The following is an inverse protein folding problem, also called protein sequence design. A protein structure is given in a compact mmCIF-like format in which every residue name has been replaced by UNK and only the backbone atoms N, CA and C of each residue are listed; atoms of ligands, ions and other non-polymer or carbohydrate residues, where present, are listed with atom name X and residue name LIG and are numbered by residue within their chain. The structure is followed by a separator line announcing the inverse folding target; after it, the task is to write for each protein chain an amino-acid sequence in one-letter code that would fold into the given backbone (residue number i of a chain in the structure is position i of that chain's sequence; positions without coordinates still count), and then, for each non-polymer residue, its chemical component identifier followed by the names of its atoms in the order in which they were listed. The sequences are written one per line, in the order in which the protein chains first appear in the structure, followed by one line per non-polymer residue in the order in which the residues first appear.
data_IF_687104968237
#
_entry.id   IF_687104968237
#
_cell.length_a   1.000
_cell.length_b   1.000
_cell.length_c   1.000
_cell.angle_alpha   90.00
_cell.angle_beta   90.00
_cell.angle_gamma   90.00
#
_symmetry.space_group_name_H-M   'P 1'
#
loop_
_entity.id
_entity.type
_entity.pdbx_description
1 polymer ?
#
# COMPACT_ATOMS: atom_id res chain seq x y z
N UNK A 1 -9.42 -1.47 -25.20
CA UNK A 1 -9.88 -1.68 -26.50
C UNK A 1 -9.91 -0.89 -26.87
N UNK A 2 -9.06 -0.69 -28.27
CA UNK A 2 -8.67 0.00 -29.64
C UNK A 2 -10.32 0.42 -30.07
N UNK A 3 -10.80 1.54 -30.09
CA UNK A 3 -11.87 1.96 -30.32
C UNK A 3 -11.48 2.56 -31.99
N UNK A 4 -10.75 3.58 -32.24
CA UNK A 4 -10.26 4.23 -33.33
C UNK A 4 -8.93 4.20 -33.64
N UNK A 5 -8.15 4.38 -34.76
CA UNK A 5 -6.73 4.53 -34.78
C UNK A 5 -6.29 3.23 -35.12
N UNK A 6 -4.48 3.13 -35.21
CA UNK A 6 -3.69 2.02 -35.14
C UNK A 6 -2.84 1.39 -34.38
N UNK A 7 -2.86 0.89 -33.75
CA UNK A 7 -1.65 -0.17 -32.65
C UNK A 7 -1.76 -1.31 -32.99
N UNK A 8 -0.01 -1.55 -33.16
CA UNK A 8 0.79 -3.15 -33.58
C UNK A 8 0.22 -3.49 -32.61
N UNK A 9 0.51 -5.03 -32.68
CA UNK A 9 0.22 -6.15 -31.41
C UNK A 9 1.79 -6.31 -31.43
N UNK A 10 1.96 -6.36 -30.39
CA UNK A 10 3.46 -6.52 -29.27
C UNK A 10 3.34 -8.29 -28.95
N UNK A 11 4.58 -8.47 -28.67
CA UNK A 11 5.08 -10.05 -28.33
C UNK A 11 4.26 -9.99 -27.38
N UNK A 12 4.05 -9.08 -26.23
CA UNK A 12 3.86 -9.18 -25.13
C UNK A 12 1.84 -9.46 -25.02
N UNK A 13 1.45 -8.76 -25.68
CA UNK A 13 -0.17 -8.84 -26.48
C UNK A 13 -0.08 -10.48 -26.66
N UNK A 14 0.93 -11.07 -27.54
CA UNK A 14 0.53 -12.06 -28.42
C UNK A 14 0.68 -13.36 -27.38
N UNK A 15 1.37 -13.23 -26.30
CA UNK A 15 1.59 -13.87 -24.81
C UNK A 15 0.32 -13.68 -23.71
N UNK A 16 -0.28 -12.42 -23.55
CA UNK A 16 -1.19 -12.39 -22.73
C UNK A 16 -2.40 -12.41 -22.90
N UNK A 17 -2.69 -12.11 -24.55
CA UNK A 17 -3.98 -11.89 -24.65
C UNK A 17 -4.48 -13.09 -25.91
N UNK A 18 -5.53 -13.89 -25.68
CA UNK A 18 -6.23 -14.95 -26.69
C UNK A 18 -6.61 -14.04 -27.51
N UNK A 19 -6.31 -14.91 -29.29
CA UNK A 19 -6.66 -14.34 -30.66
C UNK A 19 -7.93 -13.37 -30.65
N UNK A 20 -8.99 -14.20 -29.53
CA UNK A 20 -10.08 -13.57 -29.81
C UNK A 20 -10.24 -12.03 -29.10
N UNK A 21 -9.19 -11.70 -28.01
CA UNK A 21 -9.63 -10.64 -27.65
C UNK A 21 -8.54 -9.77 -28.80
N UNK A 22 -7.41 -9.89 -29.09
CA UNK A 22 -6.16 -9.21 -30.04
C UNK A 22 -7.34 -8.84 -31.33
N UNK A 23 -8.23 -10.11 -31.96
CA UNK A 23 -8.79 -9.40 -32.64
C UNK A 23 -9.90 -8.25 -32.43
N UNK A 24 -10.41 -8.27 -30.94
CA UNK A 24 -11.62 -7.23 -30.87
C UNK A 24 -10.74 -6.41 -30.51
N UNK A 25 -9.48 -5.78 -30.77
CA UNK A 25 -8.96 -4.78 -30.57
C UNK A 25 -8.37 -4.64 -29.08
N UNK A 26 -8.19 -5.63 -28.18
CA UNK A 26 -7.18 -5.05 -26.99
C UNK A 26 -6.64 -5.08 -26.80
N UNK A 27 -5.59 -4.58 -26.63
CA UNK A 27 -4.42 -4.53 -26.02
C UNK A 27 -3.72 -4.19 -24.48
N UNK A 28 -2.78 -4.69 -24.25
CA UNK A 28 -2.42 -4.22 -23.01
C UNK A 28 -1.60 -2.54 -23.49
N UNK A 29 -1.99 -1.78 -21.80
CA UNK A 29 -1.49 -0.55 -22.28
C UNK A 29 -0.51 -0.74 -21.52
N UNK A 30 0.43 -1.56 -20.87
CA UNK A 30 1.67 -1.56 -20.54
C UNK A 30 2.76 -1.46 -21.58
N UNK A 31 2.47 -2.33 -22.63
CA UNK A 31 3.00 -2.72 -23.72
C UNK A 31 2.66 -1.86 -24.90
N UNK A 32 1.78 -1.13 -25.10
CA UNK A 32 1.27 -0.10 -26.44
C UNK A 32 2.44 0.98 -26.36
N UNK A 33 2.30 1.20 -27.55
CA UNK A 33 3.50 2.30 -28.37
C UNK A 33 2.25 3.00 -29.04
N UNK A 34 1.79 3.67 -28.79
CA UNK A 34 0.92 5.02 -29.58
C UNK A 34 2.06 5.55 -30.41
N UNK A 35 1.77 5.87 -31.98
CA UNK A 35 2.72 6.46 -33.00
C UNK A 35 1.65 7.88 -33.43
N UNK A 36 0.43 8.09 -32.85
CA UNK A 36 -0.37 8.58 -33.71
C UNK A 36 -1.84 8.76 -32.59
N UNK A 37 -2.86 9.31 -32.94
CA UNK A 37 -4.04 9.91 -31.55
C UNK A 37 -5.11 8.70 -31.97
N UNK A 38 -4.76 7.84 -30.84
CA UNK A 38 -5.85 7.01 -30.71
C UNK A 38 -7.30 7.28 -30.04
N UNK A 39 -8.09 6.15 -29.85
CA UNK A 39 -9.58 6.36 -29.13
C UNK A 39 -10.02 5.05 -28.78
N UNK A 40 -9.86 5.18 -27.00
CA UNK A 40 -9.55 3.73 -26.39
C UNK A 40 -10.33 3.80 -25.37
N UNK A 41 -11.14 2.42 -25.36
CA UNK A 41 -12.33 2.17 -24.27
C UNK A 41 -11.19 1.66 -22.69
N UNK A 42 -11.25 1.78 -22.27
CA UNK A 42 -10.86 1.14 -20.85
C UNK A 42 -12.23 -0.25 -20.40
N UNK A 43 -11.74 -1.24 -20.08
CA UNK A 43 -12.55 -2.69 -20.35
C UNK A 43 -13.23 -2.62 -19.00
N UNK A 44 -11.98 -2.39 -17.86
CA UNK A 44 -12.52 -2.85 -16.34
C UNK A 44 -11.54 -1.67 -16.28
N UNK A 45 -12.56 -0.67 -15.34
CA UNK A 45 -11.80 -0.05 -13.85
C UNK A 45 -12.47 -1.14 -12.83
N UNK A 46 -11.34 -1.93 -12.48
CA UNK A 46 -11.21 -2.59 -11.10
C UNK A 46 -11.38 -1.93 -10.48
N UNK A 47 -13.14 -1.95 -9.48
CA UNK A 47 -13.14 -2.10 -8.54
C UNK A 47 -12.23 -2.61 -7.69
N UNK A 48 -11.41 -1.86 -7.06
CA UNK A 48 -10.54 -2.60 -6.28
C UNK A 48 -10.94 -3.03 -4.70
N UNK A 49 -12.12 -4.04 -4.43
CA UNK A 49 -12.60 -4.43 -3.90
C UNK A 49 -11.46 -4.59 -2.69
N UNK A 50 -11.03 -3.90 -1.99
CA UNK A 50 -9.55 -4.41 -0.89
C UNK A 50 -10.59 -5.37 0.31
N UNK A 51 -10.13 -6.33 0.09
CA UNK A 51 -10.51 -7.80 0.56
C UNK A 51 -9.89 -7.61 2.16
N UNK A 52 -10.32 -6.98 3.44
CA UNK A 52 -10.13 -6.95 4.47
C UNK A 52 -10.60 -8.09 5.44
N UNK A 53 -10.25 -9.20 4.61
CA UNK A 53 -10.52 -10.43 5.54
C UNK A 53 -9.21 -10.50 6.41
N UNK A 54 -9.40 -9.56 7.69
CA UNK A 54 -8.22 -9.95 8.48
C UNK A 54 -8.98 -11.80 9.31
N UNK A 55 -8.78 -12.37 8.46
CA UNK A 55 -8.98 -14.21 9.10
C UNK A 55 -7.91 -14.22 9.80
N UNK A 56 -7.81 -14.04 11.41
CA UNK A 56 -7.36 -14.45 12.28
C UNK A 56 -6.39 -15.79 11.50
N UNK A 57 -5.58 -16.14 11.19
CA UNK A 57 -4.82 -17.06 10.94
C UNK A 57 -4.61 -17.75 12.50
N UNK A 58 -5.46 -18.56 12.60
CA UNK A 58 -5.31 -19.11 13.69
C UNK A 58 -4.08 -19.74 14.69
N UNK A 59 -4.42 -19.36 15.90
CA UNK A 59 -3.54 -19.21 17.00
C UNK A 59 -2.36 -21.11 16.86
N UNK A 60 -1.98 -21.14 15.69
CA UNK A 60 -0.37 -21.50 15.79
C UNK A 60 0.56 -20.73 16.49
N UNK A 61 1.33 -21.00 17.49
CA UNK A 61 2.07 -20.85 18.30
C UNK A 61 3.58 -20.28 17.16
N UNK A 62 3.07 -18.97 16.87
CA UNK A 62 3.99 -18.21 16.67
C UNK A 62 4.99 -17.91 17.46
N UNK A 63 6.21 -18.91 16.77
CA UNK A 63 7.34 -19.03 17.52
C UNK A 63 7.69 -17.35 17.77
N UNK A 64 7.74 -17.32 19.19
CA UNK A 64 7.65 -16.03 19.87
C UNK A 64 9.10 -15.29 19.26
N UNK A 65 8.94 -14.12 18.42
CA UNK A 65 10.07 -13.52 17.86
C UNK A 65 10.48 -12.57 19.18
N UNK A 66 11.49 -12.95 19.70
CA UNK A 66 11.82 -12.46 21.00
C UNK A 66 12.13 -11.20 20.88
N UNK A 67 11.23 -9.80 20.28
CA UNK A 67 11.17 -8.15 20.46
C UNK A 67 12.09 -8.09 21.85
N UNK A 68 12.90 -7.11 21.62
CA UNK A 68 13.62 -7.11 23.26
C UNK A 68 12.64 -6.34 24.49
N UNK A 69 11.97 -7.35 25.60
CA UNK A 69 10.99 -6.85 26.42
C UNK A 69 11.84 -5.49 27.00
N UNK A 70 11.49 -4.68 26.17
CA UNK A 70 11.22 -3.05 27.10
C UNK A 70 9.87 -3.24 27.87
N UNK A 71 10.20 -3.08 28.93
CA UNK A 71 8.87 -3.21 30.02
C UNK A 71 7.94 -1.93 29.96
N UNK A 72 7.13 -2.45 29.27
CA UNK A 72 5.80 -1.53 28.85
C UNK A 72 4.83 -1.67 30.08
N UNK A 73 4.60 -0.31 30.60
CA UNK A 73 3.52 -0.82 31.48
C UNK A 73 2.01 -1.06 30.67
N UNK A 74 1.53 -1.92 30.56
CA UNK A 74 0.18 -2.18 29.49
C UNK A 74 -0.89 -1.32 30.41
N UNK A 75 -1.30 -0.20 29.88
CA UNK A 75 -2.18 0.28 30.55
C UNK A 75 -3.38 -0.64 29.99
N UNK A 76 -4.54 -1.31 30.53
CA UNK A 76 -5.51 -2.41 30.63
C UNK A 76 -6.33 -1.73 29.65
N UNK A 77 -6.54 -0.35 29.81
CA UNK A 77 -7.69 0.36 28.88
C UNK A 77 -7.29 0.41 27.63
N UNK A 78 -6.02 0.36 27.72
CA UNK A 78 -4.99 0.99 26.22
C UNK A 78 -5.54 0.12 24.94
N UNK A 79 -4.99 0.65 23.75
CA UNK A 79 -5.27 0.33 22.51
C UNK A 79 -3.58 -0.20 21.51
N UNK A 80 -3.32 -0.70 20.95
CA UNK A 80 -2.39 -0.98 20.13
C UNK A 80 -3.10 -0.97 18.50
N UNK A 81 -2.26 -0.55 18.21
CA UNK A 81 -2.36 -0.02 16.41
C UNK A 81 -1.36 -0.96 15.57
N UNK A 82 -1.79 -1.68 14.72
CA UNK A 82 -0.60 -1.94 13.38
C UNK A 82 -1.39 -1.82 12.28
N UNK A 83 -0.32 -0.82 11.23
CA UNK A 83 -0.23 -0.31 9.73
C UNK A 83 0.17 -1.46 8.74
N UNK A 84 -0.56 -2.22 8.46
CA UNK A 84 0.08 -2.09 6.79
C UNK A 84 0.37 -1.08 6.20
N UNK A 85 1.32 -0.97 5.04
CA UNK A 85 1.23 -0.04 4.39
C UNK A 85 1.98 -0.69 2.58
N UNK A 86 1.18 -0.89 2.10
CA UNK A 86 1.13 -1.34 0.52
C UNK A 86 1.21 -0.12 0.11
N UNK A 87 1.97 -0.77 -1.93
CA UNK A 87 1.98 0.31 -2.62
C UNK A 87 0.96 0.91 -3.24
N UNK A 88 -0.17 -0.21 -3.27
CA UNK A 88 -1.69 0.04 -3.67
C UNK A 88 -2.59 0.29 -2.82
N UNK A 89 -2.58 -0.32 -1.71
CA UNK A 89 -3.44 -0.43 -0.42
C UNK A 89 -3.02 -0.17 1.04
N UNK A 90 -3.72 0.60 1.90
CA UNK A 90 -3.13 0.81 3.16
C UNK A 90 -4.42 -0.07 4.31
N UNK A 91 -3.65 -0.77 5.42
CA UNK A 91 -4.62 -1.68 6.17
C UNK A 91 -4.46 -1.17 7.04
N UNK A 92 -5.11 -1.06 8.38
CA UNK A 92 -4.29 -0.73 9.76
C UNK A 92 -5.66 -1.62 10.80
N UNK A 93 -5.20 -2.20 12.16
CA UNK A 93 -5.59 -3.20 12.55
C UNK A 93 -5.43 -2.33 14.08
N UNK A 94 -7.13 -2.02 14.66
CA UNK A 94 -6.49 -1.89 16.24
C UNK A 94 -6.85 -2.99 17.17
N UNK A 95 -6.21 -3.28 17.99
CA UNK A 95 -6.24 -3.98 19.47
C UNK A 95 -6.05 -3.78 20.50
N UNK A 96 -7.46 -4.13 21.29
CA UNK A 96 -7.35 -3.41 23.06
C UNK A 96 -5.90 -4.47 23.97
N UNK A 97 -5.91 -3.60 24.78
CA UNK A 97 -4.45 -4.41 25.47
C UNK A 97 -5.25 -5.12 26.80
N UNK A 98 -6.30 -4.70 26.64
CA UNK A 98 -7.04 -6.44 27.74
C UNK A 98 -7.14 -7.44 27.20
N UNK A 99 -6.29 -8.40 27.78
CA UNK A 99 -6.37 -9.92 27.71
C UNK A 99 -7.91 -10.42 27.49
N UNK A 100 -8.95 -9.86 26.99
CA UNK A 100 -10.40 -10.65 27.57
C UNK A 100 -10.74 -10.89 25.87
N UNK A 101 -10.96 -11.97 25.32
CA UNK A 101 -10.69 -12.66 24.09
C UNK A 101 -12.08 -11.73 23.17
N UNK A 102 -12.82 -11.07 23.66
CA UNK A 102 -13.68 -10.79 22.88
C UNK A 102 -14.11 -9.30 23.01
N UNK A 103 -12.57 -8.95 23.49
CA UNK A 103 -12.90 -7.23 23.20
C UNK A 103 -12.47 -7.17 21.22
N UNK A 104 -13.09 -7.13 19.84
CA UNK A 104 -12.74 -7.53 18.49
C UNK A 104 -12.37 -6.58 18.58
N UNK A 105 -10.71 -6.97 17.49
CA UNK A 105 -10.04 -5.80 16.70
C UNK A 105 -10.95 -5.06 15.70
N UNK A 106 -10.50 -3.96 15.03
CA UNK A 106 -11.26 -3.30 14.40
C UNK A 106 -10.27 -3.19 13.39
N UNK A 107 -10.47 -3.58 11.93
CA UNK A 107 -9.70 -3.09 10.78
C UNK A 107 -10.29 -2.11 9.84
N UNK A 108 -9.65 -1.54 9.40
CA UNK A 108 -10.09 -0.22 8.17
C UNK A 108 -8.76 -0.82 7.25
N UNK A 109 -9.30 -0.37 6.05
CA UNK A 109 -8.52 -0.54 4.65
C UNK A 109 -8.42 1.25 3.93
N UNK A 110 -7.78 1.22 2.87
CA UNK A 110 -7.29 2.71 2.38
C UNK A 110 -6.78 2.10 1.49
N UNK A 111 -7.41 3.42 -0.22
CA UNK A 111 -6.42 2.90 -1.19
C UNK A 111 -5.47 3.78 -1.26
N UNK A 112 -4.01 3.60 -1.38
CA UNK A 112 -2.40 4.50 -1.19
C UNK A 112 -3.11 5.91 -2.18
N UNK A 113 -3.14 6.58 -1.63
CA UNK A 113 -3.15 8.20 -2.75
C UNK A 113 -2.25 8.14 -3.47
N UNK A 114 -0.72 8.04 -3.01
CA UNK A 114 0.20 8.00 -4.34
C UNK A 114 0.53 7.27 -5.29
N UNK A 115 -0.51 6.51 -5.31
CA UNK A 115 -0.68 5.22 -6.74
C UNK A 115 -0.68 6.46 -7.80
N UNK A 116 -1.16 7.63 -7.70
CA UNK A 116 -1.69 8.75 -8.83
C UNK A 116 -0.10 8.86 -9.39
N UNK A 117 0.96 9.05 -8.26
CA UNK A 117 2.34 9.18 -8.99
C UNK A 117 3.23 7.63 -9.62
N UNK A 118 2.53 6.82 -9.64
CA UNK A 118 3.00 5.37 -9.69
C UNK A 118 2.53 4.14 -9.44
N UNK A 119 1.91 2.74 -10.11
CA UNK A 119 1.24 2.03 -9.88
C UNK A 119 2.05 1.11 -8.86
N UNK A 120 3.49 1.70 -9.25
CA UNK A 120 4.79 0.28 -8.65
C UNK A 120 5.47 1.13 -7.85
N UNK A 121 6.18 0.39 -6.92
CA UNK A 121 7.62 1.19 -6.67
C UNK A 121 8.45 1.79 -7.08
N UNK A 122 8.65 1.35 -8.64
CA UNK A 122 9.56 2.10 -9.17
C UNK A 122 9.17 3.36 -9.66
N UNK A 123 8.13 2.98 -10.22
CA UNK A 123 7.32 4.48 -10.76
C UNK A 123 6.94 5.65 -9.33
N UNK A 124 6.97 5.36 -8.39
CA UNK A 124 6.88 5.95 -7.32
C UNK A 124 8.17 6.48 -6.46
N UNK A 125 9.12 5.62 -6.66
CA UNK A 125 10.99 6.28 -6.51
C UNK A 125 11.28 6.97 -7.65
N UNK A 126 10.75 6.97 -8.90
CA UNK A 126 11.08 7.47 -10.16
C UNK A 126 10.53 9.58 -10.11
N UNK A 127 9.30 9.04 -9.58
CA UNK A 127 8.38 10.53 -9.18
C UNK A 127 9.24 11.13 -8.24
N UNK A 128 9.66 10.37 -6.97
CA UNK A 128 10.08 11.04 -5.94
C UNK A 128 11.63 11.91 -5.93
N UNK A 129 12.29 10.94 -7.26
CA UNK A 129 13.26 11.66 -7.41
C UNK A 129 13.21 13.02 -8.40
N UNK A 130 12.37 13.00 -9.37
CA UNK A 130 12.04 14.04 -10.07
C UNK A 130 11.04 15.19 -9.61
N UNK A 131 11.26 15.16 -7.83
CA UNK A 131 10.67 16.73 -7.58
C UNK A 131 8.97 15.98 -6.96
N UNK A 132 8.49 15.13 -6.58
CA UNK A 132 7.37 14.68 -6.15
C UNK A 132 7.27 14.39 -4.80
N UNK A 133 8.73 14.17 -4.25
CA UNK A 133 9.42 13.48 -3.46
C UNK A 133 8.17 13.90 -1.61
N UNK A 134 8.04 15.21 -1.34
CA UNK A 134 7.14 16.02 -0.88
C UNK A 134 5.79 15.78 -0.54
N UNK A 135 5.02 15.70 -2.13
CA UNK A 135 3.68 15.03 -2.35
C UNK A 135 3.54 14.03 -1.60
N UNK A 136 4.51 13.03 -1.76
CA UNK A 136 4.66 11.80 -2.51
C UNK A 136 4.25 11.34 -0.45
N UNK A 137 5.36 12.10 0.00
CA UNK A 137 5.19 12.22 1.84
C UNK A 137 3.88 12.43 2.60
N UNK A 138 3.27 14.11 2.29
CA UNK A 138 2.46 14.22 2.23
C UNK A 138 0.83 13.76 2.06
N UNK A 139 1.12 12.77 1.28
CA UNK A 139 0.10 11.99 1.07
C UNK A 139 -0.36 10.75 1.78
N UNK A 140 1.24 10.48 1.91
CA UNK A 140 0.83 8.77 2.97
C UNK A 140 0.66 8.84 3.87
N UNK A 141 1.37 10.44 4.88
CA UNK A 141 1.01 10.89 6.13
C UNK A 141 -0.32 10.88 5.67
N UNK A 142 -0.64 12.14 5.69
CA UNK A 142 -2.53 11.65 5.26
C UNK A 142 -3.44 10.43 5.63
N UNK A 143 -2.97 9.94 4.50
CA UNK A 143 -3.57 8.20 4.29
C UNK A 143 -3.41 7.72 5.87
N UNK A 144 -2.50 7.81 6.46
CA UNK A 144 -2.07 6.74 7.64
C UNK A 144 -2.91 7.76 8.75
N UNK A 145 -2.90 9.02 8.81
CA UNK A 145 -3.90 9.93 9.88
C UNK A 145 -5.29 9.33 9.79
N UNK A 146 -5.70 9.66 8.17
CA UNK A 146 -7.10 9.39 8.19
C UNK A 146 -7.57 8.09 8.91
N UNK A 147 -6.61 6.53 7.99
CA UNK A 147 -6.96 5.68 8.69
C UNK A 147 -6.99 5.38 10.50
N UNK A 148 -6.01 6.30 11.31
CA UNK A 148 -6.18 6.15 12.72
C UNK A 148 -6.94 6.78 13.41
N UNK A 149 -7.46 7.97 12.54
CA UNK A 149 -8.60 8.40 13.15
C UNK A 149 -10.02 7.81 12.27
N UNK A 150 -10.05 6.84 11.66
CA UNK A 150 -11.77 5.97 11.07
C UNK A 150 -11.15 5.34 12.44
N UNK A 151 -9.59 4.53 12.59
CA UNK A 151 -10.21 3.26 13.52
C UNK A 151 -10.64 3.68 15.43
N UNK A 152 -9.99 4.74 15.51
CA UNK A 152 -10.37 5.77 16.81
C UNK A 152 -11.97 5.71 16.53
N UNK A 153 -12.36 6.34 16.03
CA UNK A 153 -14.18 6.78 15.74
C UNK A 153 -14.94 5.10 15.70
N UNK A 154 -13.90 4.29 15.05
CA UNK A 154 -14.86 3.01 14.58
C UNK A 154 -14.67 2.10 16.57
N UNK A 155 -13.86 2.04 17.36
CA UNK A 155 -13.72 1.90 18.40
C UNK A 155 -14.50 2.72 19.47
N UNK A 156 -14.25 3.80 19.48
CA UNK A 156 -15.30 4.62 20.59
C UNK A 156 -13.84 5.26 21.18
N UNK A 157 -12.46 4.88 20.61
CA UNK A 157 -11.61 4.90 21.20
C UNK A 157 -10.70 6.58 21.23
N UNK A 158 -10.35 7.31 22.38
CA UNK A 158 -9.35 8.41 22.68
C UNK A 158 -8.26 8.38 22.03
N UNK A 159 -7.60 8.84 21.42
CA UNK A 159 -6.09 9.30 20.46
C UNK A 159 -5.50 9.09 21.58
N UNK A 160 -5.39 9.89 22.71
CA UNK A 160 -4.51 9.16 24.41
C UNK A 160 -4.63 7.88 24.84
N UNK A 161 -5.95 7.03 23.89
CA UNK A 161 -5.66 5.76 24.59
C UNK A 161 -4.92 4.66 23.88
N UNK A 162 -4.06 5.46 22.81
CA UNK A 162 -3.40 4.39 21.61
C UNK A 162 -1.71 4.42 22.35
N UNK A 163 -1.52 3.48 22.51
CA UNK A 163 -0.10 3.57 23.67
C UNK A 163 0.79 3.12 22.27
N UNK A 164 0.46 2.38 21.31
CA UNK A 164 1.23 1.90 20.43
C UNK A 164 1.01 1.79 19.08
N UNK A 165 2.18 2.51 18.07
CA UNK A 165 1.56 2.15 16.85
C UNK A 165 2.64 1.28 16.08
N UNK A 166 2.54 0.62 15.33
CA UNK A 166 3.67 -0.27 14.95
C UNK A 166 3.09 -0.65 13.26
N UNK A 167 4.24 -0.22 12.42
CA UNK A 167 3.59 0.37 10.91
C UNK A 167 4.93 -0.74 10.48
N UNK A 168 3.99 -1.76 9.47
CA UNK A 168 4.63 -2.36 8.49
C UNK A 168 5.07 -2.13 6.79
N UNK A 169 5.90 -2.16 6.15
CA UNK A 169 6.08 -1.41 4.82
C UNK A 169 6.88 -2.07 4.17
N UNK A 170 7.03 -1.75 2.43
CA UNK A 170 8.20 -1.94 1.78
C UNK A 170 9.13 -0.37 2.19
N UNK A 171 10.66 -0.91 2.21
CA UNK A 171 11.36 0.29 1.74
C UNK A 171 11.15 1.32 1.17
N UNK A 172 10.35 1.27 0.05
CA UNK A 172 10.09 2.26 -0.94
C UNK A 172 9.45 3.21 0.17
N UNK A 173 7.91 2.88 0.62
CA UNK A 173 7.15 2.99 1.50
C UNK A 173 7.16 3.78 2.78
N UNK A 174 8.88 2.90 3.21
CA UNK A 174 9.16 3.80 4.53
C UNK A 174 9.98 5.02 3.73
N UNK A 175 10.91 5.11 3.16
CA UNK A 175 11.35 5.91 2.64
C UNK A 175 10.51 7.15 2.35
N UNK A 176 9.50 7.15 1.45
CA UNK A 176 7.97 7.85 1.14
C UNK A 176 7.63 8.52 2.61
N UNK A 177 7.10 7.57 4.03
CA UNK A 177 6.96 8.28 4.35
C UNK A 177 7.83 8.94 5.27
N UNK A 178 9.13 8.39 5.46
CA UNK A 178 9.94 9.33 6.16
C UNK A 178 10.69 10.31 5.37
N UNK A 179 10.26 10.45 4.00
CA UNK A 179 10.88 11.87 3.09
C UNK A 179 12.08 11.78 3.09
N UNK A 180 12.55 10.84 3.04
CA UNK A 180 13.97 9.83 2.45
C UNK A 180 14.28 9.63 1.17
N UNK A 181 15.21 10.43 0.39
CA UNK A 181 15.56 10.34 -0.76
C UNK A 181 15.96 8.49 -1.09
N UNK A 182 14.81 8.19 -2.46
CA UNK A 182 14.70 6.88 -2.88
C UNK A 182 15.81 7.03 -4.33
N UNK A 183 16.97 7.77 -4.13
CA UNK A 183 17.74 7.77 -5.24
C UNK A 183 18.49 6.67 -5.21
N UNK A 184 19.27 6.18 -4.23
CA UNK A 184 20.20 5.31 -4.19
C UNK A 184 19.26 4.05 -3.74
N UNK A 185 17.94 3.79 -3.71
CA UNK A 185 17.19 2.78 -3.45
C UNK A 185 16.67 2.69 -4.78
N UNK A 186 16.92 3.28 -5.95
CA UNK A 186 16.41 2.98 -7.34
C UNK A 186 17.32 2.44 -8.05
N UNK A 187 18.35 2.75 -7.19
CA UNK A 187 19.81 1.86 -8.29
C UNK A 187 20.93 1.62 -7.92
N UNK A 188 21.55 0.25 -8.38
CA UNK A 188 22.34 -0.52 -7.89
C UNK A 188 23.41 -0.08 -7.29
N UNK A 189 23.91 -0.38 -6.09
CA UNK A 189 23.31 -1.40 -5.36
C UNK A 189 22.30 -1.81 -4.09
N UNK A 190 21.58 -0.66 -4.91
CA UNK A 190 19.88 -0.34 -4.21
C UNK A 190 20.01 -0.45 -2.48
N UNK A 191 21.14 0.67 -1.87
CA UNK A 191 21.08 0.95 -0.75
C UNK A 191 19.92 1.84 -0.19
N UNK A 192 19.14 1.36 0.46
CA UNK A 192 18.30 2.87 1.55
C UNK A 192 19.37 3.63 2.85
N UNK A 193 18.77 4.72 2.67
CA UNK A 193 19.13 5.67 3.20
C UNK A 193 19.22 5.43 4.65
N UNK A 194 18.51 4.78 5.36
CA UNK A 194 18.59 4.25 6.50
C UNK A 194 17.79 2.71 6.82
N UNK A 195 18.51 1.80 7.02
CA UNK A 195 17.45 0.34 7.04
C UNK A 195 17.94 -0.39 7.97
N UNK A 196 17.66 0.73 9.35
CA UNK A 196 17.48 0.31 10.79
C UNK A 196 16.07 0.38 10.99
N UNK A 197 15.58 -0.63 11.93
CA UNK A 197 14.24 -0.27 12.51
C UNK A 197 14.08 1.13 12.91
N UNK A 198 13.08 1.68 12.71
CA UNK A 198 12.87 3.09 13.07
C UNK A 198 11.51 2.90 14.21
#
# INVERSE_FOLDING_TARGET
RLVSGELEITPADRQYLSERELTSGIRLACAARPTENLRIRILARGDQQIAASASVIGQKEHAAVHLPQETWKEDPAGYQIAVDIGTTTLAACLYGCSAQENDGYRTVTAVNRGRDFGADVLSRMDASVHGKRARLQELLQEDVRDLLEELCVQAGAAKAQIHRIVIAANMTMVHLLMGYSCETLGRAPFTPVNARMI
#
